data_IF_569439474599
#
_entry.id   IF_569439474599
#
_cell.length_a   1.000
_cell.length_b   1.000
_cell.length_c   1.000
_cell.angle_alpha   90.00
_cell.angle_beta   90.00
_cell.angle_gamma   90.00
#
_symmetry.space_group_name_H-M   'P 1'
#
loop_
_entity.id
_entity.type
_entity.pdbx_description
1 polymer ?
#
# COMPACT_ATOMS: atom_id res chain seq x y z
N UNK A 1 -0.95 37.16 -37.37
CA UNK A 1 -0.46 36.41 -35.98
C UNK A 1 -1.78 35.99 -35.70
N UNK A 2 -2.19 34.87 -35.05
CA UNK A 2 -2.86 33.62 -34.43
C UNK A 2 -3.21 34.12 -33.04
N UNK A 3 -3.98 33.93 -32.47
CA UNK A 3 -5.04 34.31 -31.59
C UNK A 3 -4.99 32.76 -30.97
N UNK A 4 -4.46 32.54 -29.90
CA UNK A 4 -4.22 31.20 -29.35
C UNK A 4 -5.71 31.20 -28.23
N UNK A 5 -6.61 30.58 -28.44
CA UNK A 5 -7.92 30.84 -27.41
C UNK A 5 -7.22 29.83 -26.58
N UNK A 6 -7.52 30.36 -25.40
CA UNK A 6 -7.31 29.35 -24.08
C UNK A 6 -8.62 28.53 -23.89
N UNK A 7 -8.85 27.41 -23.74
CA UNK A 7 -9.87 26.28 -23.45
C UNK A 7 -9.72 26.73 -21.71
N UNK A 8 -10.90 27.26 -20.89
CA UNK A 8 -11.73 26.90 -19.66
C UNK A 8 -11.69 25.31 -19.05
N UNK A 9 -10.30 25.42 -18.40
CA UNK A 9 -9.87 24.26 -17.72
C UNK A 9 -11.17 23.86 -16.58
N UNK A 10 -12.12 23.14 -16.57
CA UNK A 10 -12.97 22.81 -15.45
C UNK A 10 -11.98 22.99 -14.21
N UNK A 11 -12.55 23.62 -13.25
CA UNK A 11 -11.80 23.28 -12.12
C UNK A 11 -13.02 21.89 -11.34
N UNK A 12 -12.41 20.77 -11.00
CA UNK A 12 -12.65 19.49 -10.63
C UNK A 12 -12.91 20.33 -9.13
N UNK A 13 -13.99 20.82 -8.59
CA UNK A 13 -14.00 21.37 -7.28
C UNK A 13 -14.91 19.90 -6.64
N UNK A 14 -14.66 18.98 -5.67
CA UNK A 14 -14.73 17.80 -5.09
C UNK A 14 -16.09 18.45 -4.49
N UNK A 15 -17.22 17.68 -5.31
CA UNK A 15 -18.52 17.77 -4.66
C UNK A 15 -18.55 17.83 -3.28
N UNK A 16 -19.24 19.39 -2.70
CA UNK A 16 -19.45 19.23 -1.33
C UNK A 16 -20.19 18.15 -0.56
N UNK A 17 -19.71 17.18 0.21
CA UNK A 17 -20.47 16.13 0.79
C UNK A 17 -21.23 16.68 2.09
N UNK A 18 -22.85 16.43 1.56
CA UNK A 18 -23.88 17.21 2.27
C UNK A 18 -23.52 16.75 3.59
N UNK A 19 -24.04 17.40 4.67
CA UNK A 19 -23.63 17.24 5.95
C UNK A 19 -25.14 16.19 6.63
N UNK A 20 -24.59 14.95 7.62
CA UNK A 20 -24.83 14.18 7.38
C UNK A 20 -25.99 14.38 8.37
N UNK A 21 -27.51 13.76 7.31
CA UNK A 21 -28.69 14.08 8.02
C UNK A 21 -29.02 12.50 8.96
N UNK A 22 -28.80 12.95 10.42
CA UNK A 22 -29.29 11.88 11.06
C UNK A 22 -28.23 10.90 11.92
N UNK A 23 -27.40 11.58 12.45
CA UNK A 23 -26.02 10.43 12.81
C UNK A 23 -25.68 8.80 12.22
N UNK A 24 -26.09 9.03 11.12
CA UNK A 24 -25.33 8.08 10.25
C UNK A 24 -24.18 7.79 9.98
N UNK A 25 -23.30 8.75 9.78
CA UNK A 25 -22.05 9.21 9.84
C UNK A 25 -21.16 8.46 11.51
N UNK A 26 -22.02 8.77 12.42
CA UNK A 26 -21.29 8.43 13.64
C UNK A 26 -21.67 6.72 14.13
N UNK A 27 -22.99 6.11 13.29
CA UNK A 27 -23.11 5.11 13.51
C UNK A 27 -22.57 4.42 12.80
N UNK A 28 -22.06 5.06 11.71
CA UNK A 28 -21.08 3.89 10.65
C UNK A 28 -19.90 3.92 11.28
N UNK A 29 -19.23 4.97 12.06
CA UNK A 29 -18.00 5.61 12.18
C UNK A 29 -17.84 4.30 13.34
N UNK A 30 -19.12 4.01 14.48
CA UNK A 30 -18.80 2.97 15.39
C UNK A 30 -19.12 1.43 14.65
N UNK A 31 -19.53 1.22 14.10
CA UNK A 31 -19.82 0.27 13.24
C UNK A 31 -18.44 -0.29 12.58
N UNK A 32 -17.72 0.26 12.26
CA UNK A 32 -16.70 0.33 11.48
C UNK A 32 -15.74 0.03 12.79
N UNK A 33 -15.42 0.64 13.54
CA UNK A 33 -14.47 1.07 14.81
C UNK A 33 -14.66 -0.48 15.44
N UNK A 34 -15.73 -1.27 15.77
CA UNK A 34 -16.58 -2.32 16.22
C UNK A 34 -15.55 -3.30 14.97
N UNK A 35 -15.72 -3.09 13.79
CA UNK A 35 -15.41 -4.43 13.15
C UNK A 35 -13.66 -4.37 13.14
N UNK A 36 -13.24 -3.14 13.19
CA UNK A 36 -11.32 -2.89 13.06
C UNK A 36 -10.99 -3.28 14.27
N UNK A 37 -11.89 -3.53 15.65
CA UNK A 37 -11.50 -4.06 16.59
C UNK A 37 -11.44 -5.73 16.71
N UNK A 38 -12.74 -6.05 15.99
CA UNK A 38 -13.18 -7.85 16.02
C UNK A 38 -11.75 -8.14 14.72
N UNK A 39 -11.59 -7.48 13.77
CA UNK A 39 -10.13 -8.05 12.99
C UNK A 39 -8.97 -7.71 13.41
N UNK A 40 -8.73 -7.03 14.38
CA UNK A 40 -7.36 -6.75 15.29
C UNK A 40 -7.43 -7.74 16.64
N UNK A 41 -8.86 -8.12 16.58
CA UNK A 41 -8.84 -9.59 17.85
C UNK A 41 -8.39 -10.78 17.28
N UNK A 42 -8.87 -10.89 15.81
CA UNK A 42 -8.53 -12.08 15.04
C UNK A 42 -6.89 -12.10 15.34
N UNK A 43 -6.56 -11.23 14.43
CA UNK A 43 -4.86 -11.07 14.13
C UNK A 43 -3.91 -11.41 15.26
N UNK A 44 -4.25 -10.53 16.58
CA UNK A 44 -3.51 -11.15 17.90
C UNK A 44 -4.01 -12.00 18.16
N UNK A 45 -4.83 -12.66 18.01
CA UNK A 45 -5.16 -14.48 18.42
C UNK A 45 -4.35 -15.40 17.84
N UNK A 46 -4.00 -14.75 16.06
CA UNK A 46 -3.29 -15.52 15.49
C UNK A 46 -1.65 -15.73 15.85
N UNK A 47 -1.09 -14.38 16.24
CA UNK A 47 0.31 -14.12 16.17
C UNK A 47 0.51 -14.86 17.44
N UNK A 48 1.96 -15.69 17.29
CA UNK A 48 2.94 -15.96 17.99
C UNK A 48 3.02 -14.81 19.28
N UNK A 49 3.62 -15.40 20.52
CA UNK A 49 3.73 -14.89 21.77
C UNK A 49 4.87 -13.60 21.42
N UNK A 50 5.84 -14.40 20.82
CA UNK A 50 7.33 -13.32 20.57
C UNK A 50 6.72 -12.52 19.23
N UNK A 51 6.11 -12.55 18.43
CA UNK A 51 5.70 -11.90 17.31
C UNK A 51 4.42 -10.50 17.78
N UNK A 52 3.43 -11.02 18.84
CA UNK A 52 2.79 -10.32 20.21
C UNK A 52 3.97 -9.27 21.11
N UNK A 53 4.77 -9.55 21.06
CA UNK A 53 6.39 -8.87 21.59
C UNK A 53 6.96 -7.74 20.73
N UNK A 54 7.06 -8.39 19.63
CA UNK A 54 7.85 -6.96 18.90
C UNK A 54 6.74 -5.92 18.24
N UNK A 55 5.76 -6.52 18.31
CA UNK A 55 4.69 -5.66 18.38
C UNK A 55 4.10 -4.31 19.23
N UNK A 56 4.16 -4.96 20.34
CA UNK A 56 4.06 -4.41 21.71
C UNK A 56 5.12 -3.25 21.79
N UNK A 57 6.31 -3.84 21.29
CA UNK A 57 7.78 -2.78 21.02
C UNK A 57 7.83 -1.89 20.68
N UNK A 58 7.21 -2.43 19.25
CA UNK A 58 7.32 -1.39 17.95
C UNK A 58 5.73 -0.15 18.38
N UNK A 59 5.01 -0.85 19.37
CA UNK A 59 4.00 0.42 20.23
C UNK A 59 4.22 1.12 21.13
N UNK A 60 5.77 0.90 21.58
CA UNK A 60 6.13 1.35 22.47
C UNK A 60 5.56 0.75 24.29
N UNK A 61 4.75 -0.02 24.60
CA UNK A 61 4.12 -0.74 25.17
C UNK A 61 4.57 -1.61 26.09
N UNK A 62 4.53 -2.44 27.03
CA UNK A 62 5.35 -3.02 27.81
C UNK A 62 4.79 -4.83 27.13
N UNK A 63 5.84 -5.32 27.23
CA UNK A 63 6.65 -6.62 26.43
C UNK A 63 5.60 -7.56 26.69
N UNK A 64 5.61 -7.46 28.36
CA UNK A 64 4.91 -8.28 29.27
C UNK A 64 3.45 -8.85 28.80
N UNK A 65 3.12 -7.97 28.33
CA UNK A 65 1.11 -7.64 28.19
C UNK A 65 1.28 -9.00 26.67
N UNK A 66 2.04 -9.20 26.07
CA UNK A 66 2.05 -10.16 24.89
C UNK A 66 0.96 -11.36 25.21
N UNK A 67 0.94 -11.81 26.16
CA UNK A 67 0.15 -13.18 27.14
C UNK A 67 -1.36 -12.68 27.17
N UNK A 68 -1.38 -11.18 27.15
CA UNK A 68 -2.90 -11.00 27.36
C UNK A 68 -3.60 -11.34 26.15
N UNK A 69 -4.92 -11.25 26.29
CA UNK A 69 -5.81 -11.38 24.90
C UNK A 69 -5.91 -9.68 24.50
N UNK A 70 -6.19 -9.51 23.73
CA UNK A 70 -6.10 -8.00 23.15
C UNK A 70 -7.76 -6.95 23.67
N UNK A 71 -8.71 -7.92 24.05
CA UNK A 71 -9.80 -7.14 24.52
C UNK A 71 -9.75 -6.60 26.18
N UNK A 72 -8.94 -7.13 26.45
CA UNK A 72 -8.31 -7.10 27.96
C UNK A 72 -7.77 -5.48 28.06
N UNK A 73 -6.63 -5.09 26.99
CA UNK A 73 -6.33 -4.23 27.08
C UNK A 73 -7.20 -2.67 26.62
N UNK A 74 -6.50 -1.76 27.15
CA UNK A 74 -7.14 -0.34 27.17
C UNK A 74 -7.06 0.03 25.57
N UNK A 75 -8.58 0.85 24.95
CA UNK A 75 -8.35 1.43 23.59
C UNK A 75 -7.17 2.28 23.45
N UNK A 76 -6.69 2.60 23.86
CA UNK A 76 -5.36 3.43 23.25
C UNK A 76 -4.74 2.24 23.52
N UNK A 77 -4.14 1.46 23.80
CA UNK A 77 -3.20 0.44 24.01
C UNK A 77 -3.67 -0.41 22.60
N UNK A 78 -4.68 -0.88 22.32
CA UNK A 78 -5.41 -1.58 21.07
C UNK A 78 -4.89 -0.23 19.50
N UNK A 79 -5.25 1.06 20.07
CA UNK A 79 -5.22 1.75 18.52
C UNK A 79 -3.42 2.04 18.64
N UNK A 80 -2.62 2.18 19.51
CA UNK A 80 -1.34 2.06 19.06
C UNK A 80 -0.74 1.02 18.53
N UNK A 81 -1.42 -0.55 19.21
CA UNK A 81 -0.86 -1.73 18.29
C UNK A 81 -1.49 -1.55 17.14
N UNK A 82 -2.84 -0.94 16.46
CA UNK A 82 -2.98 -0.96 15.22
C UNK A 82 -2.20 -0.14 14.62
N UNK A 83 -1.82 1.19 15.16
CA UNK A 83 -0.90 1.88 14.34
C UNK A 83 0.38 1.24 14.14
N UNK A 84 1.22 1.06 15.17
CA UNK A 84 2.54 0.18 15.24
C UNK A 84 2.82 -1.17 13.52
N UNK A 85 1.11 -1.86 13.67
CA UNK A 85 1.20 -2.69 12.12
C UNK A 85 1.50 -1.89 11.72
N UNK A 86 0.56 -1.12 11.52
CA UNK A 86 0.42 -0.20 9.73
C UNK A 86 1.63 0.49 9.55
N UNK A 87 2.56 0.74 10.46
CA UNK A 87 3.74 1.72 10.26
C UNK A 87 4.49 0.08 9.92
N UNK A 88 5.13 -1.03 10.12
CA UNK A 88 5.92 -2.30 10.40
C UNK A 88 5.22 -2.70 8.61
N UNK A 89 3.82 -2.84 8.55
CA UNK A 89 3.60 -3.43 7.12
C UNK A 89 4.18 -2.11 5.75
N UNK A 90 3.79 -0.92 6.21
CA UNK A 90 4.59 0.25 5.66
C UNK A 90 6.45 0.11 5.49
N UNK A 91 6.69 -0.25 6.32
CA UNK A 91 8.40 -0.64 6.36
C UNK A 91 8.26 -1.77 5.38
N UNK A 92 7.48 -2.90 5.72
CA UNK A 92 7.47 -4.06 4.99
C UNK A 92 7.56 -3.60 3.15
N UNK A 93 6.51 -2.91 2.70
CA UNK A 93 6.23 -2.30 1.56
C UNK A 93 7.34 -1.90 0.67
N UNK A 94 7.72 -0.71 1.30
CA UNK A 94 9.12 0.24 1.26
C UNK A 94 10.81 -0.58 0.90
N UNK A 95 10.50 -1.33 1.63
CA UNK A 95 11.42 -2.46 1.68
C UNK A 95 11.57 -3.49 0.22
N UNK A 96 10.12 -4.14 0.50
CA UNK A 96 9.91 -4.39 -0.97
C UNK A 96 9.90 -3.80 -2.23
N UNK A 97 9.50 -2.86 -2.30
CA UNK A 97 9.53 -1.43 -3.40
C UNK A 97 10.98 -1.76 -3.85
N UNK A 98 11.73 -1.23 -2.61
CA UNK A 98 13.47 -0.84 -2.92
C UNK A 98 13.89 -2.47 -3.81
N UNK A 99 14.04 -3.49 -3.27
CA UNK A 99 14.65 -4.51 -3.29
C UNK A 99 14.19 -5.02 -4.55
N UNK A 100 13.20 -4.91 -5.01
CA UNK A 100 12.45 -4.94 -6.46
C UNK A 100 12.97 -4.04 -7.35
N UNK A 101 12.91 -2.25 -7.10
CA UNK A 101 13.50 -1.53 -7.48
C UNK A 101 15.08 -1.78 -8.12
N UNK A 102 15.71 -2.47 -7.52
CA UNK A 102 17.35 -2.81 -7.25
C UNK A 102 17.52 -4.27 -8.08
N UNK A 103 16.58 -4.88 -8.70
CA UNK A 103 16.31 -5.77 -9.80
C UNK A 103 15.88 -4.76 -10.83
N UNK A 104 16.44 -5.10 -12.08
CA UNK A 104 16.08 -4.37 -13.49
C UNK A 104 14.81 -5.72 -13.47
N UNK A 105 13.62 -4.65 -13.63
CA UNK A 105 12.57 -4.99 -14.31
C UNK A 105 12.58 -6.31 -15.76
N UNK A 106 12.54 -6.95 -16.13
CA UNK A 106 12.71 -8.07 -17.50
C UNK A 106 12.27 -7.09 -18.54
N UNK A 107 11.41 -6.10 -18.41
CA UNK A 107 11.35 -5.20 -19.39
C UNK A 107 12.73 -4.18 -19.73
N UNK A 108 13.35 -3.51 -18.79
CA UNK A 108 14.27 -3.02 -19.09
C UNK A 108 15.35 -3.66 -19.70
N UNK A 109 15.52 -5.19 -19.61
CA UNK A 109 16.64 -6.26 -20.06
C UNK A 109 16.28 -6.27 -21.61
N UNK A 110 14.71 -6.48 -22.09
CA UNK A 110 14.15 -6.75 -23.30
C UNK A 110 14.21 -5.59 -23.89
N UNK A 111 14.17 -4.40 -23.36
CA UNK A 111 14.34 -3.16 -23.67
C UNK A 111 15.84 -2.71 -24.03
N UNK A 112 16.71 -3.28 -23.64
CA UNK A 112 18.04 -3.14 -23.79
C UNK A 112 18.46 -3.67 -25.15
N UNK A 113 17.98 -5.17 -25.36
CA UNK A 113 17.98 -5.63 -26.01
C UNK A 113 17.54 -5.23 -27.54
N UNK A 114 16.58 -4.40 -27.38
CA UNK A 114 15.49 -4.16 -28.34
C UNK A 114 16.13 -2.88 -29.03
N UNK A 115 17.05 -1.87 -28.42
CA UNK A 115 17.46 -1.08 -28.63
C UNK A 115 19.43 -1.26 -28.91
N UNK A 116 20.11 -2.15 -28.39
CA UNK A 116 21.16 -3.28 -29.28
C UNK A 116 20.72 -3.81 -30.57
N UNK A 117 19.82 -4.53 -30.76
CA UNK A 117 19.33 -4.80 -31.92
C UNK A 117 19.13 -3.82 -33.05
N UNK A 118 18.23 -2.87 -32.77
CA UNK A 118 18.31 -1.30 -33.62
C UNK A 118 19.84 -0.97 -33.92
N UNK A 119 20.12 -0.55 -32.57
CA UNK A 119 21.93 -0.21 -33.40
C UNK A 119 22.45 -0.85 -34.05
N UNK A 120 22.35 -2.03 -34.03
CA UNK A 120 23.31 -2.82 -35.22
C UNK A 120 22.12 -3.30 -36.41
N UNK A 121 21.71 -2.56 -36.82
CA UNK A 121 20.94 -2.28 -38.06
C UNK A 121 19.78 -3.90 -38.21
N UNK A 122 19.49 -4.91 -36.65
CA UNK A 122 19.12 -5.79 -37.14
C UNK A 122 17.26 -5.68 -36.25
N UNK A 123 16.97 -5.07 -37.51
CA UNK A 123 15.25 -4.78 -37.09
C UNK A 123 13.78 -6.00 -36.68
N UNK A 124 14.81 -7.02 -37.19
CA UNK A 124 13.53 -8.37 -36.87
C UNK A 124 14.05 -8.75 -35.26
N UNK A 125 15.19 -8.86 -34.88
CA UNK A 125 15.80 -8.86 -33.71
C UNK A 125 14.89 -7.82 -32.47
N UNK A 126 14.92 -6.65 -33.34
CA UNK A 126 14.42 -5.53 -31.95
C UNK A 126 12.86 -5.69 -32.37
N UNK A 127 11.95 -5.90 -33.35
CA UNK A 127 10.64 -6.30 -33.33
C UNK A 127 10.46 -7.18 -32.53
N UNK A 128 11.11 -8.30 -32.35
CA UNK A 128 11.05 -9.87 -31.35
C UNK A 128 10.81 -9.23 -30.02
N UNK A 129 12.20 -8.52 -29.77
CA UNK A 129 12.56 -7.88 -28.24
C UNK A 129 10.86 -7.23 -28.10
N UNK A 130 10.65 -6.31 -29.04
CA UNK A 130 9.22 -5.14 -28.63
C UNK A 130 8.38 -6.41 -28.32
N UNK A 131 7.97 -7.52 -29.28
CA UNK A 131 6.86 -8.12 -28.73
C UNK A 131 6.87 -9.22 -27.75
N UNK A 132 7.91 -9.20 -27.25
CA UNK A 132 7.74 -10.00 -26.12
C UNK A 132 7.74 -8.94 -24.79
N UNK A 133 7.60 -7.62 -25.21
CA UNK A 133 7.31 -6.76 -23.67
C UNK A 133 5.87 -6.24 -24.04
N UNK A 134 5.37 -6.65 -25.51
CA UNK A 134 4.20 -6.20 -25.34
C UNK A 134 2.63 -7.24 -25.12
N UNK A 135 3.62 -8.59 -25.11
CA UNK A 135 2.87 -9.90 -24.74
C UNK A 135 2.69 -10.10 -23.17
N UNK A 136 3.92 -8.79 -22.23
CA UNK A 136 3.11 -8.71 -21.20
C UNK A 136 4.69 -10.21 -20.33
N UNK A 137 5.31 -10.77 -20.88
CA UNK A 137 6.29 -11.70 -21.05
C UNK A 137 7.44 -11.46 -19.71
N UNK A 138 6.99 -11.21 -18.40
CA UNK A 138 8.34 -10.95 -17.22
C UNK A 138 8.56 -12.12 -16.51
#
# INVERSE_FOLDING_TARGET
MASIHHLPTPSHASPAVEPDRGEWGALRAELHARAEDRDLAALWADLAIDERRVILGSARLDRAAAVRPLDEMAKPDRDAIRAAIVRMSGYARRLRERLEGERPHPSRDLAAHARQALAEGNTEAALHWLSLIERGVA
#
